data_IF_795144028869
#
_entry.id   IF_795144028869
#
_cell.length_a   1.000
_cell.length_b   1.000
_cell.length_c   1.000
_cell.angle_alpha   90.00
_cell.angle_beta   90.00
_cell.angle_gamma   90.00
#
_symmetry.space_group_name_H-M   'P 1'
#
loop_
_entity.id
_entity.type
_entity.pdbx_description
1 polymer ?
#
# COMPACT_ATOMS: atom_id res chain seq x y z
N UNK A 1 3.16 -6.55 -28.84
CA UNK A 1 1.59 -6.27 -29.78
C UNK A 1 0.41 -6.11 -28.68
N UNK A 2 -0.08 -5.23 -29.09
CA UNK A 2 -0.69 -4.29 -27.97
C UNK A 2 -2.05 -5.77 -27.61
N UNK A 3 -2.27 -6.23 -26.41
CA UNK A 3 -3.38 -6.86 -26.18
C UNK A 3 -4.85 -6.66 -26.84
N UNK A 4 -6.03 -7.80 -27.11
CA UNK A 4 -7.23 -6.37 -28.05
C UNK A 4 -7.94 -7.08 -26.27
N UNK A 5 -9.14 -5.54 -26.30
CA UNK A 5 -10.37 -5.44 -25.43
C UNK A 5 -10.67 -6.74 -24.76
N UNK A 6 -10.95 -7.61 -25.71
CA UNK A 6 -11.36 -8.94 -25.50
C UNK A 6 -10.59 -9.94 -24.54
N UNK A 7 -9.35 -10.17 -25.23
CA UNK A 7 -8.25 -10.80 -24.21
C UNK A 7 -7.88 -10.32 -22.93
N UNK A 8 -7.69 -8.71 -22.40
CA UNK A 8 -7.68 -8.36 -21.60
C UNK A 8 -9.05 -8.94 -20.69
N UNK A 9 -10.56 -8.79 -21.29
CA UNK A 9 -11.80 -9.25 -20.18
C UNK A 9 -11.70 -10.86 -20.31
N UNK A 10 -11.37 -12.00 -20.95
CA UNK A 10 -10.98 -12.96 -21.17
C UNK A 10 -9.98 -13.71 -19.64
N UNK A 11 -9.01 -12.53 -19.89
CA UNK A 11 -7.98 -13.49 -18.42
C UNK A 11 -8.45 -12.87 -17.45
N UNK A 12 -9.11 -11.87 -17.17
CA UNK A 12 -9.97 -11.36 -16.32
C UNK A 12 -10.86 -12.08 -15.59
N UNK A 13 -11.86 -12.61 -16.63
CA UNK A 13 -12.99 -13.93 -16.33
C UNK A 13 -11.95 -14.56 -15.80
N UNK A 14 -11.30 -15.47 -16.74
CA UNK A 14 -9.94 -16.61 -15.86
C UNK A 14 -9.76 -16.36 -14.50
N UNK A 15 -9.54 -15.05 -14.26
CA UNK A 15 -9.08 -15.17 -12.80
C UNK A 15 -10.43 -14.78 -11.92
N UNK A 16 -11.62 -14.47 -12.03
CA UNK A 16 -12.96 -14.13 -11.02
C UNK A 16 -12.79 -16.13 -11.31
N UNK A 17 -13.07 -16.48 -12.09
CA UNK A 17 -13.43 -18.15 -11.95
C UNK A 17 -12.52 -18.88 -10.73
N UNK A 18 -11.23 -18.51 -11.32
CA UNK A 18 -9.83 -19.35 -10.37
C UNK A 18 -10.03 -18.93 -8.75
N UNK A 19 -10.46 -17.36 -8.65
CA UNK A 19 -10.74 -17.08 -7.64
C UNK A 19 -12.12 -17.55 -6.19
N UNK A 20 -13.49 -17.55 -7.65
CA UNK A 20 -14.73 -17.93 -7.29
C UNK A 20 -15.46 -16.57 -6.53
N UNK A 21 -14.94 -15.75 -7.16
CA UNK A 21 -14.77 -14.22 -6.66
C UNK A 21 -14.19 -12.91 -7.77
N UNK A 22 -14.64 -11.95 -7.04
CA UNK A 22 -13.91 -10.70 -7.72
C UNK A 22 -12.56 -10.72 -7.16
N UNK A 23 -11.64 -10.71 -7.95
CA UNK A 23 -10.51 -10.03 -7.99
C UNK A 23 -10.33 -8.75 -7.29
N UNK A 24 -9.38 -8.20 -6.10
CA UNK A 24 -8.62 -6.93 -5.62
C UNK A 24 -7.98 -6.90 -7.52
N UNK A 25 -7.30 -5.77 -7.24
CA UNK A 25 -6.20 -5.09 -8.28
C UNK A 25 -4.90 -5.83 -7.37
N UNK A 26 -4.43 -6.09 -6.97
CA UNK A 26 -3.44 -6.59 -6.28
C UNK A 26 -3.61 -8.49 -6.63
N UNK A 27 -5.01 -8.71 -5.79
CA UNK A 27 -4.90 -10.21 -6.47
C UNK A 27 -5.07 -10.60 -8.42
N UNK A 28 -5.06 -9.82 -8.77
CA UNK A 28 -5.13 -9.90 -10.41
C UNK A 28 -3.83 -9.71 -10.78
N UNK A 29 -2.38 -8.76 -10.15
CA UNK A 29 -1.41 -8.31 -10.41
C UNK A 29 -0.34 -9.94 -9.95
N UNK A 30 -0.85 -10.30 -9.69
CA UNK A 30 -0.33 -11.95 -8.79
C UNK A 30 -0.73 -13.35 -9.87
N UNK A 31 -1.84 -13.64 -10.32
CA UNK A 31 -2.86 -14.17 -11.07
C UNK A 31 -3.27 -13.89 -12.50
N UNK A 32 -3.23 -12.37 -12.98
CA UNK A 32 -3.35 -12.46 -14.24
C UNK A 32 -2.54 -12.24 -15.34
N UNK A 33 -2.72 -12.05 -16.19
CA UNK A 33 -1.95 -12.57 -17.79
C UNK A 33 -1.24 -10.82 -17.88
N UNK A 34 -1.88 -10.23 -17.58
CA UNK A 34 -1.90 -8.39 -18.38
C UNK A 34 -1.56 -7.93 -17.09
N UNK A 35 -1.06 -6.91 -16.64
CA UNK A 35 -0.69 -5.60 -15.61
C UNK A 35 -2.10 -5.06 -15.31
N UNK A 36 -2.23 -5.02 -14.86
CA UNK A 36 -4.09 -4.52 -13.79
C UNK A 36 -4.09 -2.99 -14.75
N UNK A 37 -2.90 -2.01 -14.61
CA UNK A 37 -3.43 -0.73 -15.21
C UNK A 37 -3.58 -0.79 -16.91
N UNK A 38 -2.86 -1.60 -17.51
CA UNK A 38 -3.43 -1.71 -18.78
C UNK A 38 -4.52 -2.36 -19.00
N UNK A 39 -5.76 -2.66 -18.17
CA UNK A 39 -6.93 -3.05 -17.88
C UNK A 39 -7.72 -1.85 -17.12
N UNK A 40 -7.45 -0.83 -16.36
CA UNK A 40 -7.95 -0.05 -15.97
C UNK A 40 -7.98 1.11 -17.03
N UNK A 41 -6.94 1.45 -17.82
CA UNK A 41 -6.88 2.86 -19.23
C UNK A 41 -7.85 2.01 -20.11
N UNK A 42 -7.92 0.80 -20.11
CA UNK A 42 -9.04 0.21 -21.34
C UNK A 42 -10.54 0.49 -21.01
N UNK A 43 -10.77 0.32 -19.77
CA UNK A 43 -12.25 0.32 -19.04
C UNK A 43 -12.57 1.53 -18.43
N UNK A 44 -11.04 2.23 -17.58
CA UNK A 44 -12.77 3.55 -17.03
C UNK A 44 -12.11 2.80 -15.91
N UNK A 45 -11.17 2.50 -15.29
CA UNK A 45 -10.62 1.73 -13.57
C UNK A 45 -11.44 0.51 -13.20
N UNK A 46 -10.27 0.04 -12.04
CA UNK A 46 -10.68 -1.29 -12.04
C UNK A 46 -12.27 -1.56 -11.66
N UNK A 47 -13.04 -0.27 -10.85
CA UNK A 47 -14.29 -1.03 -10.65
C UNK A 47 -15.25 -0.91 -11.88
N UNK A 48 -14.75 -0.32 -12.81
CA UNK A 48 -15.81 -0.60 -14.42
C UNK A 48 -15.60 -2.17 -14.76
N UNK A 49 -14.73 -2.94 -15.08
CA UNK A 49 -13.71 -3.86 -15.28
C UNK A 49 -15.26 -4.77 -15.48
N UNK A 50 -15.91 -5.01 -13.70
CA UNK A 50 -17.07 -6.04 -14.13
C UNK A 50 -18.32 -6.15 -14.88
N UNK A 51 -18.48 -4.83 -15.21
CA UNK A 51 -19.53 -4.27 -15.67
C UNK A 51 -19.22 -4.04 -17.44
N UNK A 52 -17.72 -3.84 -17.33
CA UNK A 52 -17.89 -3.95 -19.09
C UNK A 52 -17.50 -5.53 -19.68
N UNK A 53 -17.24 -6.17 -18.45
CA UNK A 53 -16.75 -7.93 -18.71
C UNK A 53 -18.59 -8.46 -19.05
N UNK A 54 -19.62 -7.78 -18.12
CA UNK A 54 -20.94 -8.24 -18.31
C UNK A 54 -21.25 -8.08 -19.80
N UNK A 55 -20.97 -6.84 -20.07
CA UNK A 55 -21.63 -6.54 -21.34
C UNK A 55 -20.94 -7.65 -22.68
N UNK A 56 -19.21 -7.63 -22.57
CA UNK A 56 -18.48 -8.60 -23.35
C UNK A 56 -19.40 -10.24 -22.87
N UNK A 57 -20.02 -10.28 -21.95
CA UNK A 57 -20.28 -11.94 -21.80
C UNK A 57 -21.54 -11.74 -22.20
N UNK A 58 -22.78 -10.90 -22.35
CA UNK A 58 -23.70 -10.90 -22.87
C UNK A 58 -24.33 -12.04 -24.14
N UNK A 59 -25.18 -12.52 -24.16
CA UNK A 59 -25.07 -13.63 -25.05
C UNK A 59 -24.24 -14.75 -25.02
N UNK A 60 -23.10 -14.84 -24.44
CA UNK A 60 -22.09 -15.98 -24.49
C UNK A 60 -21.85 -17.16 -23.61
N UNK A 61 -22.55 -18.26 -23.36
CA UNK A 61 -22.59 -19.10 -22.70
C UNK A 61 -21.57 -19.94 -21.97
N UNK A 62 -20.28 -19.54 -22.43
CA UNK A 62 -18.89 -19.89 -22.02
C UNK A 62 -18.37 -19.16 -20.92
N UNK A 63 -19.20 -17.82 -20.35
CA UNK A 63 -19.04 -17.04 -19.59
C UNK A 63 -19.96 -17.18 -18.41
N UNK A 64 -21.14 -17.82 -18.83
CA UNK A 64 -22.39 -17.93 -17.35
C UNK A 64 -22.18 -18.19 -16.17
N UNK A 65 -21.18 -18.77 -15.38
CA UNK A 65 -20.57 -19.19 -14.23
C UNK A 65 -19.75 -18.23 -13.68
N UNK A 66 -19.26 -17.45 -14.47
CA UNK A 66 -18.73 -15.80 -14.20
C UNK A 66 -19.44 -15.11 -14.01
N UNK A 67 -20.72 -15.02 -14.76
CA UNK A 67 -21.50 -13.72 -14.92
C UNK A 67 -22.47 -14.25 -13.34
N UNK A 68 -22.51 -15.52 -13.42
CA UNK A 68 -23.08 -15.88 -12.02
C UNK A 68 -22.42 -15.65 -10.50
N UNK A 69 -21.09 -15.83 -10.92
CA UNK A 69 -20.05 -15.09 -9.35
C UNK A 69 -20.33 -13.68 -9.49
N UNK A 70 -20.45 -12.91 -10.65
CA UNK A 70 -20.29 -11.17 -10.20
C UNK A 70 -21.95 -10.98 -9.40
N UNK A 71 -22.50 -11.66 -9.81
CA UNK A 71 -23.99 -11.46 -9.32
C UNK A 71 -24.19 -11.82 -7.80
N UNK A 72 -23.30 -13.21 -7.51
CA UNK A 72 -23.52 -13.33 -5.60
C UNK A 72 -22.26 -12.36 -5.03
N UNK A 73 -20.99 -11.50 -5.57
CA UNK A 73 -20.37 -10.79 -5.04
C UNK A 73 -20.59 -9.56 -5.32
N UNK A 74 -21.85 -8.95 -5.39
CA UNK A 74 -21.69 -7.32 -5.39
C UNK A 74 -21.96 -7.23 -4.03
N UNK A 75 -21.30 -6.23 -2.67
CA UNK A 75 -22.12 -5.98 -1.96
C UNK A 75 -22.43 -4.92 -2.24
N UNK A 76 -23.35 -5.15 -1.29
CA UNK A 76 -25.20 -3.86 -1.25
C UNK A 76 -23.97 -3.01 -0.48
N UNK A 77 -23.10 -1.66 -1.37
CA UNK A 77 -22.87 -0.80 -1.19
C UNK A 77 -23.92 0.24 -0.77
N UNK A 78 -24.46 0.31 0.38
CA UNK A 78 -25.01 1.54 1.34
C UNK A 78 -24.03 2.77 1.29
N UNK A 79 -24.54 3.95 0.70
CA UNK A 79 -23.56 5.42 0.83
C UNK A 79 -23.17 5.45 2.49
N UNK A 80 -21.98 5.29 2.43
CA UNK A 80 -21.32 5.68 3.88
C UNK A 80 -22.21 6.84 4.57
N UNK A 81 -23.29 7.29 4.97
CA UNK A 81 -23.29 8.72 5.92
C UNK A 81 -22.35 9.02 6.66
N UNK A 82 -21.92 10.31 6.01
CA UNK A 82 -21.06 10.71 7.36
C UNK A 82 -21.42 10.66 8.74
N UNK A 83 -20.91 9.81 9.27
CA UNK A 83 -21.27 9.65 10.73
C UNK A 83 -20.49 10.99 11.73
N UNK A 84 -21.69 12.02 12.19
CA UNK A 84 -20.57 12.45 12.96
C UNK A 84 -20.44 12.10 14.50
N UNK A 85 -19.52 12.25 14.66
CA UNK A 85 -18.25 11.89 15.74
C UNK A 85 -18.88 12.25 17.21
N UNK A 86 -19.61 10.88 17.62
CA UNK A 86 -19.87 11.19 19.13
C UNK A 86 -18.71 11.76 19.89
N UNK A 87 -18.91 12.95 20.88
CA UNK A 87 -17.94 12.98 21.82
C UNK A 87 -16.92 12.49 22.37
N UNK A 88 -15.70 12.79 22.04
CA UNK A 88 -14.80 12.72 23.02
C UNK A 88 -14.58 11.27 23.94
N UNK A 89 -14.33 10.00 23.44
CA UNK A 89 -13.05 9.37 24.41
C UNK A 89 -11.71 9.62 24.25
N UNK A 90 -11.00 10.59 25.52
CA UNK A 90 -9.44 10.54 25.38
C UNK A 90 -9.29 9.69 26.14
N UNK A 91 -8.71 8.73 25.11
CA UNK A 91 -7.97 7.68 25.44
C UNK A 91 -6.13 8.31 26.38
N UNK A 92 -6.15 8.23 27.82
CA UNK A 92 -4.83 8.29 28.03
C UNK A 92 -3.61 8.39 27.85
N UNK A 93 -2.93 9.22 27.30
CA UNK A 93 -1.70 9.45 25.97
C UNK A 93 -0.65 8.57 27.79
N UNK A 94 -0.37 7.66 27.54
CA UNK A 94 0.78 6.94 28.62
C UNK A 94 0.52 5.55 28.73
N UNK A 95 -0.79 4.92 29.20
CA UNK A 95 -1.01 4.16 29.75
C UNK A 95 -1.46 2.62 28.79
N UNK A 96 -1.63 3.24 27.08
CA UNK A 96 -1.77 2.08 26.40
C UNK A 96 -0.93 1.28 25.71
N UNK A 97 0.31 1.88 25.74
CA UNK A 97 1.36 1.33 25.69
C UNK A 97 1.96 0.40 26.52
N UNK A 98 2.04 -0.22 27.73
CA UNK A 98 2.08 -1.11 28.78
C UNK A 98 1.07 -2.24 28.80
N UNK A 99 0.04 -1.59 28.57
CA UNK A 99 -1.38 -3.02 27.92
C UNK A 99 -0.93 -3.58 26.31
N UNK A 100 -0.04 -3.15 25.77
CA UNK A 100 0.23 -3.85 24.73
C UNK A 100 1.16 -4.83 24.41
N UNK A 101 2.81 -4.39 25.61
CA UNK A 101 3.51 -5.29 25.46
C UNK A 101 3.41 -6.59 26.39
N UNK A 102 2.03 -6.69 27.07
CA UNK A 102 1.63 -8.47 27.62
C UNK A 102 0.56 -8.48 27.28
N UNK A 103 -0.48 -8.47 25.83
CA UNK A 103 -0.81 -8.80 25.02
C UNK A 103 -0.91 -10.22 25.39
N UNK A 104 -1.74 -11.39 26.03
CA UNK A 104 -1.33 -13.00 26.63
C UNK A 104 -1.67 -13.69 25.30
N UNK A 105 -1.98 -13.42 24.06
CA UNK A 105 -2.84 -13.76 22.79
C UNK A 105 -1.30 -14.23 21.84
N UNK A 106 -1.65 -15.59 22.08
CA UNK A 106 -0.68 -16.10 21.08
C UNK A 106 -1.89 -16.79 20.09
N UNK A 107 -2.84 -16.74 20.31
CA UNK A 107 -3.97 -16.80 19.41
C UNK A 107 -4.47 -15.31 19.59
N UNK A 108 -4.77 -14.67 18.19
CA UNK A 108 -5.00 -13.78 17.44
C UNK A 108 -7.08 -14.13 17.29
N UNK A 109 -6.95 -12.82 17.70
CA UNK A 109 -8.72 -12.79 16.93
C UNK A 109 -8.87 -12.77 15.60
N UNK A 110 -9.92 -13.70 15.63
CA UNK A 110 -10.09 -13.97 14.17
C UNK A 110 -10.82 -12.46 13.52
N UNK A 111 -10.30 -12.36 12.51
CA UNK A 111 -10.59 -11.04 11.49
C UNK A 111 -11.92 -11.42 11.49
N UNK A 112 -12.86 -10.24 11.85
CA UNK A 112 -14.19 -9.90 11.43
C UNK A 112 -14.20 -9.42 10.17
N UNK A 113 -14.78 -10.36 8.94
CA UNK A 113 -15.01 -9.74 7.68
C UNK A 113 -16.03 -7.64 7.68
N UNK A 114 -15.50 -7.64 6.22
CA UNK A 114 -15.76 -6.52 5.97
C UNK A 114 -15.30 -5.38 7.48
N UNK A 115 -14.65 -5.62 7.94
CA UNK A 115 -13.94 -4.72 8.83
C UNK A 115 -12.71 -3.72 8.63
N UNK A 116 -12.10 -2.84 8.16
CA UNK A 116 -10.89 -2.29 8.19
C UNK A 116 -9.96 -2.68 9.09
N UNK A 117 -9.00 -3.41 8.91
CA UNK A 117 -7.69 -3.56 10.06
C UNK A 117 -6.40 -2.16 9.77
N UNK A 118 -6.07 -2.20 11.04
CA UNK A 118 -5.29 -0.87 11.14
C UNK A 118 -3.88 -1.37 11.78
N UNK A 119 -2.88 -0.44 11.52
CA UNK A 119 -1.32 -0.92 12.29
C UNK A 119 -1.97 -0.28 13.86
N UNK A 120 -0.63 -0.34 14.47
CA UNK A 120 -0.54 0.05 16.10
C UNK A 120 -0.83 1.29 15.86
N UNK A 121 -1.79 2.03 17.17
CA UNK A 121 -1.41 2.98 17.34
C UNK A 121 -0.22 4.01 17.32
N UNK A 122 -0.01 5.18 16.81
CA UNK A 122 1.06 5.89 16.71
C UNK A 122 0.24 7.17 16.69
N UNK A 123 -0.15 8.14 16.60
CA UNK A 123 -0.37 9.60 16.47
C UNK A 123 0.51 10.36 16.35
N UNK A 124 1.14 10.43 14.99
CA UNK A 124 1.98 10.99 15.07
C UNK A 124 1.85 11.91 14.09
N UNK A 125 1.53 13.11 13.87
CA UNK A 125 1.67 14.41 12.80
C UNK A 125 -0.10 14.56 12.39
N UNK A 126 -1.00 14.14 12.84
CA UNK A 126 -2.36 12.97 12.33
C UNK A 126 -2.04 12.24 11.72
N UNK A 127 -1.51 11.64 11.89
CA UNK A 127 -1.33 9.83 11.20
C UNK A 127 -1.27 9.02 12.43
N UNK A 128 -2.69 8.46 12.59
CA UNK A 128 -3.20 7.92 13.42
C UNK A 128 -2.47 7.00 14.01
N UNK A 129 -2.35 5.45 13.06
CA UNK A 129 -1.87 4.07 12.96
C UNK A 129 -0.31 4.58 12.07
N UNK A 130 0.54 3.31 12.69
CA UNK A 130 1.53 2.75 11.99
C UNK A 130 0.83 2.27 10.33
N UNK A 131 2.06 2.49 9.12
CA UNK A 131 1.57 2.35 7.71
C UNK A 131 1.32 0.52 7.70
N UNK A 132 0.97 0.22 6.94
CA UNK A 132 0.70 -1.26 6.97
C UNK A 132 0.41 -1.41 5.42
N UNK A 133 1.23 -0.56 4.66
CA UNK A 133 1.53 -0.26 3.11
C UNK A 133 2.43 0.62 2.57
N UNK A 134 2.74 0.66 1.44
CA UNK A 134 3.44 1.36 0.47
C UNK A 134 3.16 2.84 1.08
N UNK A 135 2.06 3.07 0.51
CA UNK A 135 1.18 4.44 0.24
C UNK A 135 1.54 5.40 1.77
N UNK A 136 1.28 4.22 2.62
CA UNK A 136 1.15 4.89 3.97
C UNK A 136 2.56 5.55 4.55
N UNK A 137 3.94 4.73 3.87
CA UNK A 137 5.37 5.18 4.16
C UNK A 137 5.38 6.42 3.63
N UNK A 138 5.24 6.12 2.09
CA UNK A 138 5.13 7.74 1.51
C UNK A 138 4.98 8.72 1.86
N UNK A 139 3.86 8.50 2.58
CA UNK A 139 2.92 9.36 3.24
C UNK A 139 3.72 9.91 4.72
N UNK A 140 4.25 9.32 5.42
CA UNK A 140 4.96 9.95 6.72
C UNK A 140 6.22 10.24 6.38
N UNK A 141 7.13 9.35 4.95
CA UNK A 141 8.31 9.60 4.41
C UNK A 141 7.65 11.63 4.45
N UNK A 142 7.13 11.56 3.39
CA UNK A 142 6.64 13.53 3.36
C UNK A 142 6.76 13.98 4.43
N UNK A 143 6.07 13.77 5.27
CA UNK A 143 5.78 14.38 6.71
C UNK A 143 7.56 14.88 7.40
N UNK A 144 8.15 13.46 6.85
CA UNK A 144 9.43 13.51 8.00
C UNK A 144 10.64 14.08 7.15
N UNK A 145 10.74 14.22 6.05
CA UNK A 145 11.72 14.20 4.74
C UNK A 145 12.66 15.50 5.00
N UNK A 146 12.35 16.53 5.49
CA UNK A 146 13.06 17.89 5.84
C UNK A 146 13.63 17.45 7.22
N UNK A 147 13.18 16.75 8.22
CA UNK A 147 13.76 16.46 9.79
C UNK A 147 14.95 15.30 9.20
N UNK A 148 14.91 14.40 8.31
CA UNK A 148 15.64 13.29 7.79
C UNK A 148 16.73 13.99 6.43
N UNK A 149 16.69 15.27 6.23
CA UNK A 149 17.25 15.95 5.28
C UNK A 149 17.63 15.50 4.06
N UNK A 150 15.97 15.70 3.58
CA UNK A 150 15.77 15.34 2.16
C UNK A 150 14.85 16.86 2.25
N UNK A 151 14.97 16.66 0.39
CA UNK A 151 13.86 17.98 -0.34
C UNK A 151 13.52 16.84 -1.23
N UNK A 152 12.31 16.69 -1.47
CA UNK A 152 11.24 15.81 -2.14
C UNK A 152 11.34 16.80 -3.10
N UNK A 153 11.88 16.47 -4.50
CA UNK A 153 12.19 16.80 -6.19
C UNK A 153 11.01 16.36 -6.96
N UNK A 154 10.32 15.25 -6.79
CA UNK A 154 9.42 14.41 -7.93
C UNK A 154 8.81 12.88 -6.71
N UNK A 155 7.90 12.86 -6.86
CA UNK A 155 7.29 11.52 -6.37
C UNK A 155 6.25 10.69 -7.40
N UNK A 156 6.54 9.60 -8.05
CA UNK A 156 6.11 9.23 -9.33
C UNK A 156 5.52 7.89 -8.60
N UNK A 157 5.07 7.28 -9.52
CA UNK A 157 4.31 5.71 -10.01
C UNK A 157 5.10 4.77 -10.22
N UNK A 158 6.28 4.93 -11.07
CA UNK A 158 7.13 3.87 -11.81
C UNK A 158 8.28 4.19 -11.12
N UNK A 159 9.19 2.97 -11.04
CA UNK A 159 10.84 3.12 -10.62
C UNK A 159 11.53 4.28 -10.76
N UNK A 160 12.41 4.56 -10.07
CA UNK A 160 11.91 5.17 -9.04
C UNK A 160 10.95 5.62 -8.31
N UNK A 161 10.18 5.41 -7.45
CA UNK A 161 9.62 6.22 -7.03
C UNK A 161 9.53 7.80 -6.43
N UNK A 162 10.74 7.85 -6.11
CA UNK A 162 10.90 9.47 -5.13
C UNK A 162 11.83 10.14 -6.37
N UNK A 163 12.04 11.22 -6.92
CA UNK A 163 13.80 11.56 -6.58
C UNK A 163 13.54 12.96 -5.18
N UNK A 164 14.89 13.01 -4.96
CA UNK A 164 15.02 13.61 -3.52
C UNK A 164 16.08 14.57 -3.46
N UNK A 165 16.68 15.47 -3.02
CA UNK A 165 17.75 16.20 -2.63
C UNK A 165 18.51 15.42 -1.42
N UNK A 166 19.17 14.87 -0.94
CA UNK A 166 19.75 14.48 0.40
C UNK A 166 20.95 15.60 0.63
N UNK A 167 20.74 15.88 2.01
CA UNK A 167 21.69 17.20 2.61
C UNK A 167 22.79 16.34 2.68
N UNK A 168 23.82 16.80 2.54
CA UNK A 168 25.30 15.92 2.50
C UNK A 168 26.13 16.86 3.36
N UNK A 169 25.93 18.07 3.95
CA UNK A 169 26.94 18.86 4.47
C UNK A 169 25.91 20.03 4.21
N UNK A 170 25.98 21.12 5.36
CA UNK A 170 25.08 22.11 5.61
C UNK A 170 24.43 22.86 4.40
N UNK A 171 25.84 23.12 3.55
CA UNK A 171 25.33 23.82 2.07
C UNK A 171 25.27 22.78 0.79
N UNK A 172 25.40 21.31 1.32
CA UNK A 172 25.69 20.33 -0.08
C UNK A 172 25.02 19.48 -0.05
N UNK A 173 23.89 19.01 -1.10
CA UNK A 173 23.08 18.82 -1.54
C UNK A 173 23.62 17.60 -2.58
N UNK A 174 22.59 16.17 -2.15
CA UNK A 174 22.97 14.96 -3.43
C UNK A 174 21.70 14.44 -3.95
N UNK A 175 21.85 14.52 -4.86
CA UNK A 175 20.55 13.87 -5.78
C UNK A 175 20.68 12.69 -5.79
N UNK A 176 19.59 11.97 -4.96
CA UNK A 176 19.34 10.43 -4.97
C UNK A 176 18.19 9.96 -5.26
N UNK A 177 17.96 8.64 -5.58
CA UNK A 177 16.74 7.90 -6.32
C UNK A 177 16.12 7.07 -5.21
N UNK A 178 14.93 7.07 -4.43
CA UNK A 178 14.32 6.75 -3.32
C UNK A 178 13.35 5.70 -4.11
N UNK A 179 13.35 4.32 -3.34
CA UNK A 179 12.42 3.33 -3.35
C UNK A 179 11.50 3.39 -2.00
N UNK A 180 10.26 3.40 -2.09
CA UNK A 180 9.06 3.36 -0.85
C UNK A 180 9.06 1.97 -1.03
N UNK A 181 9.07 0.84 0.63
CA UNK A 181 8.70 -0.29 0.44
C UNK A 181 7.98 -0.54 2.14
N UNK A 182 6.89 -1.24 1.62
CA UNK A 182 6.51 -1.86 3.41
C UNK A 182 7.35 -2.93 4.25
N UNK A 183 8.12 -3.11 3.55
CA UNK A 183 9.33 -3.99 3.87
C UNK A 183 10.33 -3.76 3.22
N UNK A 184 11.74 -3.25 4.23
CA UNK A 184 12.59 -3.82 2.61
C UNK A 184 13.01 -4.73 1.97
N UNK A 185 12.47 -6.13 2.04
CA UNK A 185 12.99 -6.92 1.61
C UNK A 185 11.91 -6.90 -0.01
N UNK A 186 10.48 -6.23 -0.01
CA UNK A 186 9.89 -6.31 -0.93
C UNK A 186 10.92 -5.52 -2.76
N UNK A 187 11.97 -4.96 -2.30
CA UNK A 187 12.22 -4.24 -3.03
C UNK A 187 13.01 -5.86 -4.25
N UNK A 188 13.64 -6.42 -3.78
CA UNK A 188 14.41 -7.51 -4.31
C UNK A 188 12.65 -8.24 -4.96
N UNK A 189 11.95 -8.84 -4.24
CA UNK A 189 10.91 -9.39 -4.26
C UNK A 189 9.96 -9.04 -5.98
N UNK A 190 10.06 -7.59 -6.14
CA UNK A 190 9.57 -6.92 -7.17
C UNK A 190 10.24 -6.74 -8.41
N UNK A 191 11.69 -7.33 -8.14
CA UNK A 191 12.45 -7.13 -9.33
C UNK A 191 13.35 -6.19 -9.34
N UNK A 192 13.57 -5.58 -9.03
CA UNK A 192 13.72 -3.79 -9.20
C UNK A 192 15.49 -3.74 -9.48
N UNK A 193 15.76 -3.09 -9.97
CA UNK A 193 17.11 -3.16 -10.63
C UNK A 193 18.15 -2.34 -9.54
N UNK A 194 19.12 -3.29 -8.69
CA UNK A 194 19.55 -2.16 -7.48
C UNK A 194 20.36 -1.03 -8.00
N UNK A 195 21.05 -1.18 -9.64
CA UNK A 195 21.55 -0.06 -10.18
C UNK A 195 20.77 1.52 -10.12
N UNK A 196 19.29 1.52 -10.18
CA UNK A 196 18.19 2.33 -10.41
C UNK A 196 17.75 2.83 -9.16
N UNK A 197 18.54 2.71 -7.60
CA UNK A 197 18.23 3.15 -6.44
C UNK A 197 19.14 3.17 -5.78
N UNK A 198 18.89 4.61 -4.83
CA UNK A 198 20.27 4.83 -4.16
C UNK A 198 19.73 4.40 -2.56
N UNK A 199 18.61 5.18 -2.60
CA UNK A 199 17.90 4.62 -1.03
C UNK A 199 16.83 4.04 -0.44
N UNK A 200 16.50 3.33 -0.14
CA UNK A 200 15.23 2.32 -0.01
C UNK A 200 14.69 3.05 1.52
N UNK A 201 13.40 3.92 1.54
CA UNK A 201 13.01 3.93 2.44
C UNK A 201 11.52 3.76 3.39
N UNK A 202 11.83 2.65 3.70
CA UNK A 202 10.71 1.56 4.15
C UNK A 202 9.98 1.75 5.74
N UNK A 203 8.79 0.64 6.01
CA UNK A 203 8.22 1.13 7.66
C UNK A 203 9.17 0.25 8.02
N UNK A 204 9.76 -1.07 7.81
CA UNK A 204 10.32 -2.03 8.55
C UNK A 204 11.59 -2.88 7.81
N UNK A 205 12.99 -2.85 8.27
CA UNK A 205 14.21 -3.36 7.52
C UNK A 205 14.21 -5.06 7.76
N UNK A 206 14.23 -5.44 6.86
CA UNK A 206 14.01 -7.43 7.25
C UNK A 206 14.98 -7.77 5.89
N UNK A 207 15.40 -7.22 5.11
CA UNK A 207 16.49 -7.77 4.21
C UNK A 207 18.03 -7.61 4.53
N UNK A 208 18.44 -8.48 5.26
CA UNK A 208 19.84 -8.91 5.63
C UNK A 208 20.78 -8.58 4.75
N UNK A 209 20.53 -9.13 3.28
CA UNK A 209 21.40 -9.47 1.97
C UNK A 209 21.45 -8.02 1.58
N UNK A 210 20.75 -7.01 1.78
CA UNK A 210 20.81 -5.45 0.78
C UNK A 210 22.01 -5.48 0.40
N UNK A 211 21.88 -4.72 -0.77
CA UNK A 211 23.44 -4.18 -1.22
C UNK A 211 23.63 -3.05 -0.60
N UNK A 212 25.63 -3.14 -0.25
CA UNK A 212 25.60 -2.45 0.40
C UNK A 212 25.80 -0.74 0.18
N UNK A 213 25.69 -0.94 -1.61
CA UNK A 213 25.50 0.71 -2.25
C UNK A 213 23.99 1.47 -2.08
N UNK A 214 22.94 0.58 -1.00
CA UNK A 214 22.12 1.13 -1.08
C UNK A 214 21.68 1.53 0.54
N UNK A 215 21.18 2.65 0.71
CA UNK A 215 21.35 2.91 2.10
C UNK A 215 19.70 2.78 2.05
N UNK A 216 19.59 2.46 3.46
CA UNK A 216 17.92 1.92 4.30
C UNK A 216 17.61 2.96 5.14
N UNK A 217 16.40 3.58 5.45
CA UNK A 217 15.79 4.25 5.87
C UNK A 217 14.50 3.90 6.54
N UNK A 218 14.41 3.02 7.82
CA UNK A 218 13.49 2.50 8.34
C UNK A 218 12.68 3.52 9.39
N UNK A 219 11.51 4.13 8.78
CA UNK A 219 10.95 4.79 9.72
C UNK A 219 10.43 4.61 11.03
N UNK A 220 10.49 3.19 11.26
CA UNK A 220 9.77 2.79 12.58
C UNK A 220 11.19 3.06 13.44
N UNK A 221 11.87 2.69 13.30
CA UNK A 221 13.33 3.42 14.25
C UNK A 221 13.27 4.99 14.75
N UNK A 222 13.33 5.64 13.49
CA UNK A 222 13.05 6.99 13.56
C UNK A 222 11.99 7.39 14.16
N UNK A 223 11.08 6.82 14.53
CA UNK A 223 9.95 7.00 15.50
C UNK A 223 9.70 6.66 16.60
N UNK A 224 10.07 5.15 16.92
CA UNK A 224 9.83 5.08 17.89
C UNK A 224 11.27 5.07 18.65
N UNK A 225 12.30 5.27 18.31
CA UNK A 225 13.81 5.26 18.72
C UNK A 225 14.44 6.37 18.68
N UNK A 226 13.65 7.45 17.83
CA UNK A 226 14.71 8.49 17.31
C UNK A 226 13.90 9.80 18.38
N UNK A 227 14.80 11.01 18.42
CA UNK A 227 14.58 12.26 18.93
C UNK A 227 13.09 13.20 18.31
N UNK A 228 12.53 12.69 17.14
CA UNK A 228 11.33 13.50 17.23
C UNK A 228 10.66 12.99 17.90
N UNK A 229 9.97 11.90 18.65
CA UNK A 229 9.59 11.50 19.66
C UNK A 229 8.79 12.45 20.86
N UNK A 230 10.23 13.31 21.02
CA UNK A 230 10.43 14.40 21.94
C UNK A 230 9.53 15.37 21.72
N UNK A 231 9.27 16.14 20.85
CA UNK A 231 8.51 17.38 20.05
C UNK A 231 7.34 17.55 19.85
N UNK A 232 6.59 16.26 19.91
CA UNK A 232 4.82 15.82 19.90
C UNK A 232 4.67 15.82 21.00
N UNK A 233 5.61 16.26 22.60
CA UNK A 233 4.75 16.04 23.60
C UNK A 233 4.79 17.58 24.29
N UNK A 234 3.39 18.25 23.47
CA UNK A 234 3.19 19.86 24.13
C UNK A 234 1.59 19.54 24.32
#
# INVERSE_FOLDING_TARGET
MRPANNDLLKDWAEVVRKKRGLPSRSAYLVTGKYYPRTIEKRFGGWPAVPEAFRKFANGKREWTDVVALLAAGAPNEKPLTARTNPKGCRLPSGQARHALQHWPGKKGHVTLRDRATYGNPMDFRGMRHEPTNEQGVVLLFGMLAKELGYLVEAVQTGFPDCEAMRQITPERWQRVRIEFEFESRNFRDHGHSSAGCDVIVCWRHNWEECPKHIEIVELSSVIISGPLRRATAC
#
